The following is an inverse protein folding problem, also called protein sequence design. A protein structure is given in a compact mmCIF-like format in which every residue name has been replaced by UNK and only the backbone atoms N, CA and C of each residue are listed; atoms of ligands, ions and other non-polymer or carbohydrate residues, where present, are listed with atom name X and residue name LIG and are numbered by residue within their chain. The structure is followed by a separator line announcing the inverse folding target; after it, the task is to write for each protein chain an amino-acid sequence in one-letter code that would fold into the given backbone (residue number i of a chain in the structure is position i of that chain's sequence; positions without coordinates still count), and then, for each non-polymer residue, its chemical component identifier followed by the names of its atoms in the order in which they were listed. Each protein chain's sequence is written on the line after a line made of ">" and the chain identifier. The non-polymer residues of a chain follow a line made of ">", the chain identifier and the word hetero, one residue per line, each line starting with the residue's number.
data_IF_741785530530
#
_entry.id   IF_741785530530
#
_cell.length_a   1.000
_cell.length_b   1.000
_cell.length_c   1.000
_cell.angle_alpha   90.00
_cell.angle_beta   90.00
_cell.angle_gamma   90.00
#
_symmetry.space_group_name_H-M   'P 1'
#
loop_
_entity.id
_entity.type
_entity.pdbx_description
1 polymer ?
#
# COMPACT_ATOMS: atom_id res chain seq x y z
N UNK A 1 0.05 12.33 18.59
CA UNK A 1 0.12 12.92 17.30
C UNK A 1 -0.81 13.57 16.15
N UNK A 2 -0.44 14.70 15.94
CA UNK A 2 -1.59 15.26 15.18
C UNK A 2 -2.02 14.87 13.64
N UNK A 3 -2.56 14.88 13.18
CA UNK A 3 -3.22 14.69 11.60
C UNK A 3 -2.48 15.03 10.81
N UNK A 4 -2.03 16.33 10.82
CA UNK A 4 -1.16 16.82 9.79
C UNK A 4 0.20 15.88 10.13
N UNK A 5 0.71 15.58 11.09
CA UNK A 5 2.23 14.78 10.98
C UNK A 5 1.86 13.27 10.49
N UNK A 6 1.08 12.92 10.91
CA UNK A 6 0.71 11.36 10.11
C UNK A 6 0.15 11.98 8.86
N UNK A 7 -0.21 13.01 8.41
CA UNK A 7 -0.22 12.47 7.01
C UNK A 7 1.23 12.87 6.20
N UNK A 8 1.84 13.53 7.24
CA UNK A 8 3.31 13.77 6.53
C UNK A 8 4.16 12.45 6.21
N UNK A 9 4.20 11.64 7.35
CA UNK A 9 4.38 10.43 7.02
C UNK A 9 4.02 9.61 6.28
N UNK A 10 2.55 9.51 6.08
CA UNK A 10 1.79 8.79 4.72
C UNK A 10 2.48 9.16 3.88
N UNK A 11 2.79 10.75 3.39
CA UNK A 11 3.34 10.86 2.09
C UNK A 11 5.15 10.27 2.40
N UNK A 12 5.98 10.45 3.10
CA UNK A 12 7.09 9.74 3.03
C UNK A 12 7.40 8.47 3.04
N UNK A 13 6.21 7.87 3.57
CA UNK A 13 6.77 6.23 3.14
C UNK A 13 6.36 5.84 2.16
N UNK A 14 5.19 6.55 1.44
CA UNK A 14 4.34 6.11 0.05
C UNK A 14 5.96 6.73 -0.72
N UNK A 15 6.14 7.90 -0.71
CA UNK A 15 7.72 8.50 -1.92
C UNK A 15 8.38 6.96 -1.76
N UNK A 16 8.87 6.69 -0.09
CA UNK A 16 10.29 6.01 -0.22
C UNK A 16 10.07 4.45 -0.79
N UNK A 17 8.58 3.87 -0.58
CA UNK A 17 8.52 2.73 -1.19
C UNK A 17 8.48 3.15 -2.34
N UNK A 18 7.33 3.55 -3.22
CA UNK A 18 7.37 3.97 -4.72
C UNK A 18 8.73 3.90 -5.02
N UNK A 19 9.42 5.06 -4.82
CA UNK A 19 10.91 5.39 -5.04
C UNK A 19 11.87 3.78 -5.27
N UNK A 20 11.74 3.00 -4.16
CA UNK A 20 12.32 1.79 -4.31
C UNK A 20 11.81 0.84 -4.89
N UNK A 21 10.63 0.72 -5.21
CA UNK A 21 10.72 -0.23 -5.85
C UNK A 21 11.33 -0.99 -7.00
N UNK A 22 11.91 -0.05 -8.33
CA UNK A 22 12.50 -0.59 -9.36
C UNK A 22 13.81 -1.14 -8.32
N UNK A 23 14.53 -0.87 -7.32
CA UNK A 23 15.58 -1.13 -6.59
C UNK A 23 15.43 -2.68 -6.01
N UNK A 24 14.40 -2.48 -5.51
CA UNK A 24 14.11 -3.67 -4.26
C UNK A 24 13.39 -5.01 -5.09
N UNK A 25 12.20 -4.49 -6.11
CA UNK A 25 11.83 -5.68 -7.20
C UNK A 25 12.23 -6.14 -8.36
N UNK A 26 13.93 -5.64 -8.37
CA UNK A 26 13.99 -5.68 -9.67
C UNK A 26 14.37 -7.00 -10.02
N UNK A 27 14.47 -8.04 -9.52
CA UNK A 27 14.75 -9.70 -9.13
C UNK A 27 13.45 -10.09 -8.95
N UNK A 28 12.20 -9.77 -8.83
CA UNK A 28 10.94 -10.66 -8.71
C UNK A 28 10.65 -11.06 -10.04
N UNK A 29 11.10 -10.98 -11.36
CA UNK A 29 10.35 -11.25 -12.46
C UNK A 29 8.62 -10.90 -12.58
N UNK A 30 8.99 -9.31 -12.39
CA UNK A 30 7.74 -9.23 -12.54
C UNK A 30 7.57 -8.40 -13.34
N UNK A 31 6.42 -7.43 -13.76
CA UNK A 31 5.85 -6.02 -14.67
C UNK A 31 6.00 -4.77 -13.88
N UNK A 32 6.96 -4.47 -13.46
CA UNK A 32 6.96 -3.07 -12.71
C UNK A 32 6.48 -2.07 -12.87
N UNK A 33 6.21 -1.87 -14.49
CA UNK A 33 5.73 -0.72 -15.11
C UNK A 33 3.92 -0.69 -15.15
N UNK A 34 3.59 -2.44 -14.56
CA UNK A 34 2.03 -1.97 -14.13
C UNK A 34 1.90 -1.98 -12.84
N UNK A 35 2.65 -1.34 -12.05
CA UNK A 35 2.41 -1.47 -10.50
C UNK A 35 2.83 -0.24 -9.91
N UNK A 36 2.04 -0.01 -8.96
CA UNK A 36 2.26 1.27 -8.66
C UNK A 36 1.62 1.28 -6.78
N UNK A 37 2.36 2.37 -6.35
CA UNK A 37 1.29 2.50 -4.99
C UNK A 37 0.54 3.36 -5.18
N UNK A 38 -0.60 3.40 -4.53
CA UNK A 38 -1.96 3.95 -5.04
C UNK A 38 -1.89 4.74 -3.65
N UNK A 39 -1.58 3.99 -2.39
CA UNK A 39 -2.35 4.76 -1.22
C UNK A 39 -1.36 3.70 -0.20
N UNK A 40 -0.85 4.90 0.97
CA UNK A 40 0.14 4.48 2.43
C UNK A 40 -1.06 4.90 3.46
N UNK A 41 -1.15 4.31 4.41
CA UNK A 41 -1.76 4.59 5.61
C UNK A 41 -1.06 4.23 7.01
N UNK A 42 -0.16 4.95 7.83
CA UNK A 42 0.18 4.54 8.65
C UNK A 42 -0.55 4.49 10.31
N UNK A 43 -0.56 3.97 10.75
CA UNK A 43 -0.80 4.09 12.12
C UNK A 43 -0.75 4.76 12.72
N UNK A 44 -2.00 5.34 13.54
CA UNK A 44 -1.41 6.77 14.75
C UNK A 44 -0.31 6.63 15.99
N UNK A 45 0.00 4.74 16.08
CA UNK A 45 1.29 4.46 16.62
C UNK A 45 2.12 4.40 15.99
N UNK A 46 2.71 4.41 14.86
CA UNK A 46 3.60 4.57 14.18
C UNK A 46 3.99 2.84 13.89
N UNK A 47 3.50 1.64 14.65
CA UNK A 47 3.66 0.64 14.62
C UNK A 47 3.62 0.13 13.03
N UNK A 48 2.79 0.29 12.47
CA UNK A 48 2.05 -0.60 11.32
C UNK A 48 1.90 0.31 10.62
N UNK A 49 2.04 0.49 9.03
CA UNK A 49 1.64 1.06 7.79
C UNK A 49 0.77 -0.32 6.64
N UNK A 50 -0.36 -0.08 5.99
CA UNK A 50 -1.16 -0.36 5.04
C UNK A 50 -0.61 0.23 3.67
N UNK A 51 -0.08 -0.81 2.96
CA UNK A 51 0.61 -0.11 1.49
C UNK A 51 -0.16 -0.58 0.43
N UNK A 52 -1.11 -0.01 -0.43
CA UNK A 52 -1.88 -0.46 -1.42
C UNK A 52 -1.54 -0.86 -2.48
N UNK A 53 -1.55 -1.54 -3.38
CA UNK A 53 -0.57 -1.70 -4.18
C UNK A 53 -1.97 -1.88 -5.76
N UNK A 54 -1.20 -1.48 -6.68
CA UNK A 54 -2.64 -1.42 -7.74
C UNK A 54 -1.73 -1.97 -9.01
N UNK A 55 -2.63 -2.46 -9.67
CA UNK A 55 -1.48 -3.62 -10.63
C UNK A 55 -2.73 -3.44 -11.86
N UNK A 56 -1.89 -2.72 -12.63
CA UNK A 56 -2.86 -2.60 -13.63
C UNK A 56 -2.90 -4.04 -14.92
N UNK A 57 -3.82 -4.50 -15.29
CA UNK A 57 -4.04 -5.69 -15.65
C UNK A 57 -3.33 -6.72 -14.97
N UNK A 58 -2.76 -7.85 -15.67
CA UNK A 58 -2.30 -9.18 -14.93
C UNK A 58 -3.10 -10.01 -13.67
N UNK A 59 -4.50 -10.02 -14.46
CA UNK A 59 -5.65 -10.39 -13.48
C UNK A 59 -4.84 -11.50 -12.58
N UNK A 60 -4.47 -12.73 -13.37
CA UNK A 60 -4.46 -14.34 -12.97
C UNK A 60 -3.08 -13.75 -12.16
N UNK A 61 -2.27 -13.04 -11.97
CA UNK A 61 -0.75 -12.47 -11.39
C UNK A 61 -0.44 -11.99 -9.94
N UNK A 62 -1.73 -11.04 -9.99
CA UNK A 62 -1.66 -10.05 -9.03
C UNK A 62 -1.73 -10.74 -7.75
N UNK A 63 -1.95 -11.90 -7.43
CA UNK A 63 -1.77 -12.68 -5.84
C UNK A 63 -0.12 -13.00 -5.72
N UNK A 64 0.02 -13.59 -7.22
CA UNK A 64 1.48 -13.90 -6.98
C UNK A 64 2.58 -12.34 -6.93
N UNK A 65 2.13 -11.25 -7.82
CA UNK A 65 3.04 -10.23 -7.33
C UNK A 65 2.80 -9.73 -6.03
N UNK A 66 1.57 -9.77 -5.42
CA UNK A 66 1.50 -9.37 -4.20
C UNK A 66 2.19 -9.77 -2.74
N UNK A 67 2.42 -11.29 -3.19
CA UNK A 67 3.62 -12.28 -2.75
C UNK A 67 4.67 -11.90 -2.61
N UNK A 68 4.81 -11.48 -3.90
CA UNK A 68 6.54 -10.86 -3.92
C UNK A 68 6.72 -10.02 -3.24
N UNK A 69 5.97 -8.59 -3.20
CA UNK A 69 6.42 -7.46 -2.66
C UNK A 69 6.49 -7.67 -0.83
N UNK A 70 5.25 -9.14 -0.81
CA UNK A 70 5.20 -8.96 0.87
C UNK A 70 6.77 -10.30 0.91
N UNK A 71 7.52 -10.40 0.21
CA UNK A 71 8.63 -11.01 0.88
C UNK A 71 9.73 -10.72 0.98
N UNK A 72 9.64 -9.13 0.14
CA UNK A 72 10.50 -7.96 0.15
C UNK A 72 10.05 -6.99 1.29
N UNK A 73 9.67 -7.19 2.31
CA UNK A 73 9.14 -6.32 3.44
C UNK A 73 10.00 -5.86 3.97
N UNK A 74 11.14 -6.42 4.31
CA UNK A 74 11.94 -6.62 5.43
C UNK A 74 13.14 -5.28 4.23
N UNK A 75 13.47 -5.64 3.09
CA UNK A 75 14.29 -4.46 2.61
C UNK A 75 13.57 -3.10 2.49
N UNK A 76 11.89 -3.14 2.28
CA UNK A 76 11.73 -2.17 2.08
C UNK A 76 11.50 -0.90 3.57
N UNK A 77 11.62 -1.98 4.93
CA UNK A 77 11.65 -1.11 6.25
C UNK A 77 13.36 -0.83 6.07
N UNK A 78 13.90 -1.66 5.60
CA UNK A 78 15.27 -1.02 6.06
C UNK A 78 15.69 0.16 5.66
N UNK A 79 14.88 -0.03 4.15
CA UNK A 79 15.25 1.60 3.44
C UNK A 79 14.15 2.71 4.21
N UNK A 80 12.94 2.44 4.72
CA UNK A 80 12.50 3.46 5.18
C UNK A 80 13.31 3.77 6.43
N UNK A 81 13.65 2.79 7.99
CA UNK A 81 14.73 3.26 8.72
C UNK A 81 15.52 3.90 8.30
N UNK A 82 16.27 3.42 7.27
CA UNK A 82 17.65 4.75 6.87
C UNK A 82 16.91 6.15 6.46
N UNK A 83 16.33 6.01 5.60
CA UNK A 83 15.86 7.28 5.12
C UNK A 83 14.77 8.51 5.55
N UNK A 84 13.87 7.91 6.42
CA UNK A 84 13.09 8.46 6.95
C UNK A 84 13.05 8.34 8.61
N UNK A 85 13.37 9.85 9.60
CA UNK A 85 13.51 9.15 10.70
C UNK A 85 12.33 9.53 11.62
N UNK A 86 12.07 8.09 11.80
CA UNK A 86 10.73 7.66 12.53
C UNK A 86 11.18 7.55 13.64
N UNK A 87 10.46 7.10 15.46
CA UNK A 87 10.47 6.69 16.20
C UNK A 87 10.49 5.24 16.03
N UNK A 88 9.84 4.78 15.38
CA UNK A 88 9.73 3.27 14.98
C UNK A 88 9.43 2.98 13.44
N UNK A 89 10.23 1.99 13.01
CA UNK A 89 9.92 1.45 11.50
C UNK A 89 8.53 0.88 11.28
N UNK A 90 7.69 1.11 10.77
CA UNK A 90 6.31 0.37 11.12
C UNK A 90 6.31 -0.42 9.99
N UNK A 91 5.90 -1.95 10.49
CA UNK A 91 5.80 -2.71 10.01
C UNK A 91 4.45 -2.86 8.62
N UNK A 92 5.58 -3.35 7.59
CA UNK A 92 4.68 -3.27 6.03
C UNK A 92 3.16 -4.13 5.89
N UNK A 93 1.77 -3.67 5.73
CA UNK A 93 1.46 -4.31 5.19
C UNK A 93 1.06 -4.20 4.06
N UNK A 94 1.14 -5.34 3.06
CA UNK A 94 0.95 -5.25 1.32
C UNK A 94 -0.73 -5.52 0.98
N UNK A 95 -1.23 -4.70 0.44
CA UNK A 95 -2.36 -5.10 0.10
C UNK A 95 -2.93 -5.00 -1.51
N UNK A 96 -3.72 -5.39 -1.86
CA UNK A 96 -4.27 -4.95 -2.87
C UNK A 96 -5.12 -4.14 -3.63
N UNK A 97 -5.20 -2.77 -3.89
CA UNK A 97 -6.26 -2.16 -4.56
C UNK A 97 -6.53 -2.38 -5.88
N UNK A 98 -8.24 -2.67 -5.73
CA UNK A 98 -8.32 -2.89 -6.89
C UNK A 98 -9.52 -1.66 -7.27
N UNK A 99 -9.52 -0.62 -6.73
CA UNK A 99 -10.65 0.88 -7.13
C UNK A 99 -10.25 1.23 -8.68
N UNK A 100 -9.42 0.42 -9.23
CA UNK A 100 -8.75 1.71 -10.80
C UNK A 100 -9.72 0.18 -11.41
N UNK A 101 -9.63 -0.62 -11.49
CA UNK A 101 -10.13 -1.71 -12.11
C UNK A 101 -11.58 -1.46 -12.01
N UNK A 102 -12.04 -1.53 -10.97
CA UNK A 102 -14.25 -1.36 -10.38
C UNK A 102 -13.98 -0.06 -10.64
N UNK A 103 -13.60 0.45 -11.62
CA UNK A 103 -13.86 2.17 -11.84
C UNK A 103 -15.53 2.11 -12.24
N UNK A 104 -15.80 0.71 -13.45
CA UNK A 104 -16.72 1.21 -14.12
C UNK A 104 -18.45 0.49 -12.94
N UNK A 105 -17.87 0.41 -12.20
CA UNK A 105 -18.99 -0.07 -10.93
C UNK A 105 -18.65 0.19 -9.60
N UNK A 106 -18.06 1.68 -9.75
CA UNK A 106 -17.61 2.00 -8.05
C UNK A 106 -18.84 2.01 -7.57
N UNK A 107 -20.23 2.98 -8.18
CA UNK A 107 -21.52 3.01 -7.16
C UNK A 107 -21.94 1.48 -6.51
N UNK A 108 -21.74 0.52 -7.34
CA UNK A 108 -22.24 -0.83 -7.20
C UNK A 108 -21.45 -1.31 -6.05
N UNK A 109 -20.22 -1.19 -6.09
CA UNK A 109 -19.19 -1.95 -5.03
C UNK A 109 -19.50 -1.12 -3.92
N UNK A 110 -19.36 0.28 -3.77
CA UNK A 110 -19.55 1.15 -2.82
C UNK A 110 -21.03 0.71 -1.99
N UNK A 111 -22.29 0.37 -2.79
CA UNK A 111 -23.83 0.15 -2.55
C UNK A 111 -23.30 -1.00 -1.69
N UNK A 112 -23.09 -2.14 -2.53
CA UNK A 112 -22.57 -3.08 -1.82
C UNK A 112 -22.44 -3.45 -0.36
N UNK A 113 -20.86 -2.69 -0.27
CA UNK A 113 -20.13 -2.34 1.00
C UNK A 113 -20.90 -1.83 1.98
N UNK A 114 -21.66 -0.85 1.84
CA UNK A 114 -22.45 0.22 2.75
C UNK A 114 -23.60 -1.20 3.48
N UNK A 115 -24.30 -1.61 2.23
CA UNK A 115 -25.14 -2.77 2.64
C UNK A 115 -24.47 -4.03 3.68
N UNK A 116 -23.40 -4.48 3.41
CA UNK A 116 -23.02 -5.40 4.32
C UNK A 116 -22.49 -4.35 5.48
N UNK A 117 -22.47 -3.68 5.91
CA UNK A 117 -21.51 -2.83 6.51
C UNK A 117 -19.99 -3.14 6.70
N UNK A 118 -19.41 -3.12 5.43
CA UNK A 118 -18.02 -3.40 5.42
C UNK A 118 -17.41 -2.24 4.83
N UNK A 119 -17.91 -1.48 5.14
CA UNK A 119 -17.05 0.09 4.71
C UNK A 119 -16.12 -0.02 6.00
N UNK A 120 -14.68 0.10 5.40
CA UNK A 120 -13.69 -0.20 6.23
C UNK A 120 -13.82 0.75 7.25
N UNK A 121 -13.48 0.77 8.01
CA UNK A 121 -13.51 1.98 8.72
C UNK A 121 -12.11 3.11 8.81
N UNK A 122 -12.92 2.58 8.15
CA UNK A 122 -11.74 2.76 8.06
C UNK A 122 -11.45 3.22 7.82
N UNK A 123 -11.55 3.05 7.86
CA UNK A 123 -10.97 2.06 7.48
C UNK A 123 -10.81 2.52 6.43
N UNK A 124 -11.14 2.29 5.96
CA UNK A 124 -10.99 2.40 5.66
C UNK A 124 -10.80 2.84 4.59
N UNK A 125 -10.74 3.07 4.64
CA UNK A 125 -10.83 3.86 4.50
C UNK A 125 -11.02 4.56 5.09
N UNK A 126 -10.42 4.51 5.89
CA UNK A 126 -10.49 5.44 6.21
C UNK A 126 -9.77 5.83 6.59
#
# INVERSE_FOLDING_TARGET
>A
MSVDRLERVNVLVRREIAESIPAVMSNAGIDLASVMVSNVRVASNLRNATVSISILGHEKERGTILSAFRSKRNEFQKLINRDIRLKYTPVLQFVLDSSVEKGDHVLDVLSKMEQAGEIPPEDVVG
#
